data_IF_369867152609
#
_entry.id   IF_369867152609
#
_cell.length_a   1.000
_cell.length_b   1.000
_cell.length_c   1.000
_cell.angle_alpha   90.00
_cell.angle_beta   90.00
_cell.angle_gamma   90.00
#
_symmetry.space_group_name_H-M   'P 1'
#
loop_
_entity.id
_entity.type
_entity.pdbx_description
1 polymer ?
#
# COMPACT_ATOMS: atom_id res chain seq x y z
N UNK A 1 11.66 10.88 11.01
CA UNK A 1 10.50 11.87 9.97
C UNK A 1 10.21 13.11 10.52
N UNK A 2 9.50 14.13 9.64
CA UNK A 2 9.17 14.82 9.68
C UNK A 2 7.73 14.76 10.66
N UNK A 3 6.53 16.09 11.00
CA UNK A 3 5.47 15.89 11.45
C UNK A 3 4.46 15.32 10.18
N UNK A 4 3.35 14.46 10.19
CA UNK A 4 2.63 14.48 8.91
C UNK A 4 1.26 15.57 8.47
N UNK A 5 1.73 15.82 7.85
CA UNK A 5 0.49 17.31 7.01
C UNK A 5 -0.66 17.00 7.20
N UNK A 6 -1.55 16.60 8.50
CA UNK A 6 -2.62 16.42 8.90
C UNK A 6 -3.91 17.31 8.22
N UNK A 7 -3.41 18.53 7.71
CA UNK A 7 -4.57 19.88 7.42
C UNK A 7 -3.84 20.05 6.14
N UNK A 8 -3.08 19.43 5.25
CA UNK A 8 -2.78 19.92 3.95
C UNK A 8 -3.99 20.16 2.95
N UNK A 9 -3.98 21.27 2.33
CA UNK A 9 -5.20 20.84 1.06
C UNK A 9 -5.19 19.74 0.45
N UNK A 10 -5.99 19.45 -0.46
CA UNK A 10 -5.97 18.60 -1.51
C UNK A 10 -5.13 18.89 -2.40
N UNK A 11 -4.69 17.37 -3.12
CA UNK A 11 -3.13 18.01 -3.85
C UNK A 11 -3.74 18.37 -5.29
N UNK A 12 -2.31 18.95 -5.92
CA UNK A 12 -2.46 19.20 -7.08
C UNK A 12 -1.68 18.42 -8.17
N UNK A 13 -2.20 18.46 -9.29
CA UNK A 13 -0.73 17.85 -10.25
C UNK A 13 -0.41 18.72 -10.58
N UNK A 14 0.93 19.07 -10.43
CA UNK A 14 2.37 20.22 -11.03
C UNK A 14 3.63 19.15 -10.97
N UNK A 15 4.32 19.86 -11.56
CA UNK A 15 5.96 19.65 -11.71
C UNK A 15 6.48 18.70 -10.38
N UNK A 16 6.39 19.49 -9.50
CA UNK A 16 6.47 18.64 -8.15
C UNK A 16 5.68 17.45 -7.51
N UNK A 17 4.46 17.60 -8.00
CA UNK A 17 3.85 16.41 -7.69
C UNK A 17 2.99 15.62 -8.83
N UNK A 18 4.06 15.34 -9.69
CA UNK A 18 3.21 14.75 -11.92
C UNK A 18 2.46 13.80 -11.76
N UNK A 19 2.29 13.14 -10.34
CA UNK A 19 1.06 12.21 -10.69
C UNK A 19 0.18 12.72 -9.71
N UNK A 20 0.19 13.32 -8.96
CA UNK A 20 -1.22 14.21 -8.17
C UNK A 20 -1.20 12.95 -6.48
N UNK A 21 -0.14 12.65 -6.12
CA UNK A 21 -0.10 11.88 -4.87
C UNK A 21 -0.85 12.79 -4.03
N UNK A 22 -1.51 11.60 -2.84
CA UNK A 22 -2.32 12.41 -1.91
C UNK A 22 -2.75 11.47 -0.43
N UNK A 23 -1.53 10.53 -0.48
CA UNK A 23 -1.25 9.86 0.74
C UNK A 23 -1.67 8.59 0.69
N UNK A 24 -1.81 7.44 1.47
CA UNK A 24 -2.36 5.77 1.12
C UNK A 24 -4.22 6.21 1.18
N UNK A 25 -4.68 5.27 0.59
CA UNK A 25 -6.19 4.71 0.90
C UNK A 25 -6.35 3.57 1.37
N UNK A 26 -5.60 2.74 1.38
CA UNK A 26 -5.62 1.40 2.07
C UNK A 26 -4.69 0.14 1.31
N UNK A 27 -4.02 -0.47 2.35
CA UNK A 27 -3.68 -1.60 2.64
C UNK A 27 -4.61 -2.87 2.41
N UNK A 28 -4.50 -4.02 1.05
CA UNK A 28 -5.63 -5.31 1.19
C UNK A 28 -4.03 -6.32 1.85
N UNK A 29 -5.02 -7.29 2.40
CA UNK A 29 -4.44 -8.08 3.27
C UNK A 29 -5.38 -9.68 2.64
N UNK A 30 -4.41 -10.74 2.55
CA UNK A 30 -5.07 -12.30 2.48
C UNK A 30 -4.06 -12.78 2.98
N UNK A 31 -4.89 -13.77 3.60
CA UNK A 31 -4.80 -14.85 4.66
C UNK A 31 -5.10 -16.24 4.41
N UNK A 32 -4.40 -17.30 4.01
CA UNK A 32 -5.21 -18.80 4.20
C UNK A 32 -5.99 -19.29 4.93
N UNK A 33 -6.27 -18.69 6.36
CA UNK A 33 -6.72 -18.80 7.21
C UNK A 33 -7.28 -17.36 7.39
N UNK A 34 -8.84 -16.94 6.78
CA UNK A 34 -8.99 -15.25 7.25
C UNK A 34 -9.60 -14.80 8.85
N UNK A 35 -9.99 -15.84 9.48
CA UNK A 35 -10.15 -15.75 10.62
C UNK A 35 -9.37 -15.32 11.88
N UNK A 36 -7.96 -15.87 11.21
CA UNK A 36 -6.61 -15.60 11.96
C UNK A 36 -6.86 -14.18 12.51
N UNK A 37 -6.67 -13.77 10.49
CA UNK A 37 -6.64 -12.50 10.15
C UNK A 37 -7.22 -11.12 10.84
N UNK A 38 -8.85 -11.63 10.78
CA UNK A 38 -9.55 -10.44 11.23
C UNK A 38 -9.51 -10.72 12.95
N UNK A 39 -9.50 -11.90 13.46
CA UNK A 39 -8.96 -11.36 14.85
C UNK A 39 -8.20 -10.81 15.20
N UNK A 40 -6.99 -11.00 14.35
CA UNK A 40 -6.19 -9.68 14.74
C UNK A 40 -6.41 -8.57 14.57
N UNK A 41 -6.83 -7.92 13.89
CA UNK A 41 -7.65 -6.79 13.55
C UNK A 41 -8.60 -6.36 14.34
N UNK A 42 -9.18 -7.11 14.94
CA UNK A 42 -10.17 -7.01 15.93
C UNK A 42 -9.58 -6.61 17.01
N UNK A 43 -8.43 -7.17 17.70
CA UNK A 43 -7.55 -7.21 18.45
C UNK A 43 -6.81 -5.57 18.70
N UNK A 44 -6.75 -5.34 17.23
CA UNK A 44 -6.14 -4.04 16.93
C UNK A 44 -6.85 -2.59 16.97
N UNK A 45 -8.14 -2.95 17.05
CA UNK A 45 -9.34 -1.56 17.08
C UNK A 45 -10.28 -1.36 15.62
N UNK A 46 -9.54 -2.50 15.03
CA UNK A 46 -10.45 -2.48 13.58
C UNK A 46 -11.93 -2.79 13.65
N UNK A 47 -12.46 -2.21 12.94
CA UNK A 47 -14.02 -2.37 13.08
C UNK A 47 -14.45 -2.82 11.73
N UNK A 48 -15.50 -3.88 11.14
CA UNK A 48 -15.63 -4.44 9.59
C UNK A 48 -16.68 -3.39 9.41
N UNK A 49 -16.41 -2.33 8.51
CA UNK A 49 -17.71 -1.17 8.08
C UNK A 49 -18.57 -1.76 7.37
N UNK A 50 -17.53 -2.56 5.92
CA UNK A 50 -18.50 -2.53 4.58
C UNK A 50 -17.70 -3.80 4.13
N UNK A 51 -19.14 -4.51 3.20
CA UNK A 51 -18.14 -5.66 2.56
C UNK A 51 -18.71 -5.74 1.07
N UNK A 52 -17.69 -6.15 -0.17
CA UNK A 52 -18.43 -6.12 -1.21
C UNK A 52 -19.54 -6.79 -1.38
N UNK A 53 -19.84 -6.37 -2.79
CA UNK A 53 -21.47 -6.32 -2.74
C UNK A 53 -21.42 -7.83 -3.64
N UNK A 54 -20.86 -7.94 -4.17
CA UNK A 54 -20.46 -9.30 -5.40
C UNK A 54 -19.32 -10.80 -4.94
N UNK A 55 -18.35 -10.45 -3.74
CA UNK A 55 -16.94 -10.90 -3.32
C UNK A 55 -16.83 -11.23 -2.33
N UNK A 56 -16.47 -11.62 -1.91
CA UNK A 56 -16.29 -12.46 -0.36
C UNK A 56 -14.89 -11.33 -0.06
N UNK A 57 -15.29 -9.78 0.13
CA UNK A 57 -14.04 -8.87 0.74
C UNK A 57 -14.63 -8.04 1.51
N UNK A 58 -14.01 -7.42 2.41
CA UNK A 58 -14.14 -6.89 3.73
C UNK A 58 -13.56 -5.66 3.95
N UNK A 59 -14.20 -4.57 4.08
CA UNK A 59 -13.55 -2.99 4.37
C UNK A 59 -13.00 -3.44 6.17
N UNK A 60 -12.88 -3.03 6.73
CA UNK A 60 -11.67 -2.90 8.19
C UNK A 60 -11.50 -1.48 7.97
N UNK A 61 -12.11 -0.73 8.72
CA UNK A 61 -11.37 0.24 9.27
C UNK A 61 -11.36 1.18 11.00
N UNK A 62 -10.21 1.95 11.06
CA UNK A 62 -10.06 2.72 12.40
C UNK A 62 -9.90 4.13 12.15
N UNK A 63 -9.76 4.81 12.52
CA UNK A 63 -10.01 6.25 12.15
C UNK A 63 -10.78 7.19 10.77
N UNK A 64 -9.02 7.22 10.29
CA UNK A 64 -9.07 7.16 8.34
C UNK A 64 -7.64 6.00 7.96
N UNK A 65 -7.66 5.14 8.68
CA UNK A 65 -6.78 3.43 8.03
C UNK A 65 -7.94 2.62 7.77
N UNK A 66 -8.19 2.57 6.45
CA UNK A 66 -8.87 1.26 5.75
C UNK A 66 -7.38 -0.16 5.19
N UNK A 67 -8.06 -1.22 5.70
CA UNK A 67 -7.82 -2.09 5.60
C UNK A 67 -8.61 -3.26 4.85
N UNK A 68 -8.26 -3.88 3.65
CA UNK A 68 -9.26 -4.85 3.43
C UNK A 68 -8.74 -5.98 3.20
N UNK A 69 -9.96 -6.98 3.72
CA UNK A 69 -9.26 -7.89 3.95
C UNK A 69 -10.26 -8.85 2.99
N UNK A 70 -9.24 -9.82 1.67
CA UNK A 70 -9.82 -10.19 0.63
C UNK A 70 -9.85 -12.11 1.01
N UNK A 71 -11.02 -12.47 0.98
CA UNK A 71 -11.31 -14.07 0.75
C UNK A 71 -11.84 -14.40 -0.81
N UNK A 72 -11.68 -13.31 -1.22
CA UNK A 72 -12.36 -14.08 -2.88
C UNK A 72 -11.73 -14.82 -3.45
N UNK A 73 -12.03 -16.22 -3.90
CA UNK A 73 -11.23 -17.47 -4.52
C UNK A 73 -10.89 -16.37 -6.13
N UNK A 74 -9.58 -17.10 -6.65
CA UNK A 74 -9.26 -16.93 -8.06
C UNK A 74 -8.96 -15.26 -8.65
N UNK A 75 -8.22 -14.78 -7.16
CA UNK A 75 -8.49 -13.40 -7.30
C UNK A 75 -6.43 -13.29 -7.26
N UNK A 76 -6.34 -11.81 -8.00
CA UNK A 76 -4.64 -11.65 -7.50
C UNK A 76 -4.04 -11.82 -6.55
N UNK A 77 -5.14 -11.74 -4.95
CA UNK A 77 -5.00 -11.55 -3.89
C UNK A 77 -4.18 -13.36 -3.52
N UNK A 78 -5.38 -14.01 -3.97
CA UNK A 78 -5.26 -15.66 -3.61
C UNK A 78 -4.37 -15.99 -4.31
N UNK A 79 -3.98 -15.54 -5.58
CA UNK A 79 -2.89 -16.59 -6.20
C UNK A 79 -1.58 -15.94 -5.61
N UNK A 80 -1.49 -14.39 -5.27
CA UNK A 80 -0.21 -13.85 -4.48
C UNK A 80 0.42 -14.50 -2.91
N UNK A 81 -1.04 -14.76 -2.21
CA UNK A 81 -0.51 -15.66 -0.90
C UNK A 81 -0.59 -16.87 -1.09
N UNK A 82 -0.93 -17.82 -2.29
CA UNK A 82 -0.37 -18.48 -2.34
C UNK A 82 1.33 -19.13 -2.58
N UNK A 83 1.80 -17.80 -3.53
CA UNK A 83 3.27 -17.71 -3.54
C UNK A 83 3.88 -17.34 -1.90
N UNK A 84 3.46 -16.20 -1.49
CA UNK A 84 3.91 -15.40 -0.47
C UNK A 84 3.56 -15.62 1.02
N UNK A 85 2.43 -17.13 1.01
CA UNK A 85 2.21 -16.74 2.74
C UNK A 85 0.95 -15.79 2.82
N UNK A 86 0.44 -15.26 4.13
CA UNK A 86 -0.19 -14.50 4.47
C UNK A 86 0.51 -13.48 4.22
N UNK A 87 -0.67 -12.21 3.68
CA UNK A 87 0.39 -11.03 3.47
C UNK A 87 -0.23 -9.57 3.09
N UNK A 88 0.18 -8.78 2.43
CA UNK A 88 -0.29 -7.57 2.03
C UNK A 88 -0.07 -7.43 -0.05
N UNK A 89 -1.61 -8.10 -0.66
CA UNK A 89 -1.03 -8.35 -1.98
C UNK A 89 -1.14 -6.80 -2.76
N UNK A 90 -1.82 -6.00 -2.14
CA UNK A 90 -2.00 -4.68 -2.53
C UNK A 90 -1.86 -3.67 -2.08
N UNK A 91 -1.71 -2.59 -2.04
CA UNK A 91 -1.41 -1.21 -1.65
C UNK A 91 -2.42 0.01 -2.47
N UNK A 92 -3.46 0.82 -2.31
CA UNK A 92 -3.95 1.92 -2.88
C UNK A 92 -3.11 2.96 -1.94
N UNK A 93 -2.85 4.30 -3.73
CA UNK A 93 -3.06 5.58 -3.09
C UNK A 93 -3.96 6.49 -3.67
N UNK A 94 -4.23 7.75 -2.81
CA UNK A 94 -4.82 8.57 -3.17
C UNK A 94 -4.32 9.08 -4.01
N UNK A 95 -4.54 10.13 -5.11
CA UNK A 95 -4.60 10.95 -6.59
C UNK A 95 -5.50 11.36 -6.71
N UNK A 96 -4.45 12.53 -7.42
CA UNK A 96 -5.91 13.48 -7.93
C UNK A 96 -6.64 13.24 -9.32
N UNK A 97 -6.47 12.53 -9.92
CA UNK A 97 -6.87 12.10 -11.18
C UNK A 97 -6.40 9.95 -11.68
N UNK A 98 -7.02 9.45 -11.34
CA UNK A 98 -6.22 7.72 -11.60
C UNK A 98 -6.06 7.45 -12.96
N UNK A 99 -6.67 8.04 -14.07
CA UNK A 99 -5.91 7.58 -14.89
C UNK A 99 -5.28 8.58 -15.72
N UNK A 100 -4.36 9.67 -15.13
CA UNK A 100 -3.24 10.97 -15.14
C UNK A 100 -2.45 9.69 -14.45
N UNK A 101 -1.99 9.56 -13.22
CA UNK A 101 -1.56 8.40 -12.56
C UNK A 101 -1.18 7.17 -13.10
N UNK A 102 -2.23 6.53 -13.43
CA UNK A 102 -2.07 5.25 -14.68
C UNK A 102 -1.06 5.51 -15.68
N UNK A 103 -1.53 6.42 -16.73
CA UNK A 103 -0.58 7.00 -17.45
C UNK A 103 0.74 7.07 -17.79
N UNK A 104 1.14 8.08 -16.60
CA UNK A 104 2.31 8.37 -16.12
C UNK A 104 3.32 7.43 -15.73
N UNK A 105 2.49 6.25 -14.86
CA UNK A 105 3.39 5.21 -14.46
C UNK A 105 3.60 4.08 -15.69
N UNK A 106 2.83 4.00 -16.63
CA UNK A 106 3.26 3.33 -17.53
C UNK A 106 4.34 3.91 -18.88
N UNK A 107 3.88 5.42 -19.15
CA UNK A 107 4.87 6.03 -19.55
C UNK A 107 6.37 5.43 -19.13
N UNK A 108 6.45 5.24 -18.06
CA UNK A 108 8.02 5.59 -17.16
C UNK A 108 8.15 3.98 -16.41
N UNK A 109 7.63 3.43 -17.71
CA UNK A 109 7.61 1.79 -17.72
C UNK A 109 6.90 0.99 -16.58
N UNK A 110 6.21 1.78 -15.74
CA UNK A 110 4.92 0.21 -15.09
C UNK A 110 4.18 -0.55 -16.13
N UNK A 111 3.72 -1.31 -15.28
CA UNK A 111 3.02 -2.43 -16.55
C UNK A 111 1.99 -2.36 -15.76
N UNK A 112 0.87 -1.96 -16.36
CA UNK A 112 -1.06 -2.07 -16.25
C UNK A 112 -1.53 -3.41 -15.17
N UNK A 113 -2.01 -3.20 -14.71
CA UNK A 113 -2.90 -4.40 -14.38
C UNK A 113 -4.19 -4.65 -14.48
N UNK A 114 -4.71 -4.85 -15.66
CA UNK A 114 -6.09 -4.96 -16.35
C UNK A 114 -6.56 -6.44 -16.07
N UNK A 115 -6.39 -6.55 -15.11
CA UNK A 115 -6.84 -8.22 -14.23
C UNK A 115 -8.31 -7.65 -13.76
N UNK A 116 -9.88 -8.16 -14.02
CA UNK A 116 -11.34 -7.90 -13.19
C UNK A 116 -11.11 -8.43 -12.16
N UNK A 117 -9.65 -9.20 -11.42
CA UNK A 117 -10.04 -9.67 -10.52
C UNK A 117 -9.77 -8.77 -8.56
N UNK A 118 -9.57 -7.99 -9.35
CA UNK A 118 -8.77 -6.58 -8.20
C UNK A 118 -9.89 -6.44 -7.45
N UNK A 119 -9.47 -5.61 -6.20
CA UNK A 119 -10.46 -5.41 -5.07
C UNK A 119 -11.35 -4.16 -5.27
N UNK A 120 -10.98 -3.02 -6.08
CA UNK A 120 -12.07 -1.78 -6.77
C UNK A 120 -11.53 -2.00 -8.01
N UNK A 121 -12.75 -1.35 -8.72
CA UNK A 121 -12.80 -1.14 -10.19
C UNK A 121 -11.25 0.19 -10.84
N UNK A 122 -10.63 0.42 -10.07
CA UNK A 122 -9.95 1.55 -10.15
C UNK A 122 -8.44 0.91 -10.83
N UNK A 123 -7.82 2.36 -12.00
CA UNK A 123 -6.82 2.08 -12.49
C UNK A 123 -5.41 1.53 -11.39
N UNK A 124 -4.75 0.16 -11.74
CA UNK A 124 -3.54 -0.15 -11.10
C UNK A 124 -2.61 -0.74 -11.69
N UNK A 125 -1.03 -0.58 -11.09
CA UNK A 125 0.30 -1.25 -11.33
C UNK A 125 0.91 -2.35 -10.54
N UNK A 126 1.23 -3.21 -11.74
CA UNK A 126 2.29 -3.79 -10.90
C UNK A 126 3.37 -3.00 -9.98
N UNK A 127 3.35 -3.60 -8.52
CA UNK A 127 3.97 -3.01 -7.61
C UNK A 127 5.16 -3.81 -7.11
N UNK A 128 5.71 -3.98 -5.85
CA UNK A 128 6.94 -4.68 -5.02
C UNK A 128 6.36 -6.00 -4.92
N UNK A 129 7.32 -6.99 -5.60
CA UNK A 129 6.89 -8.23 -5.59
C UNK A 129 6.11 -9.28 -6.33
N UNK A 130 5.13 -8.05 -7.29
CA UNK A 130 3.95 -8.67 -8.15
C UNK A 130 3.05 -7.82 -7.46
N UNK A 131 2.86 -7.41 -6.30
CA UNK A 131 1.88 -7.11 -5.91
C UNK A 131 1.20 -5.78 -6.39
N UNK A 132 -0.08 -5.65 -5.87
CA UNK A 132 -0.56 -4.10 -7.01
C UNK A 132 -0.41 -3.36 -6.42
N UNK A 133 -0.14 -2.02 -6.85
CA UNK A 133 -0.70 -0.42 -6.63
C UNK A 133 -1.79 0.32 -6.94
N UNK A 134 -2.63 0.35 -6.35
CA UNK A 134 -4.26 0.69 -7.17
C UNK A 134 -4.13 2.80 -6.65
N UNK A 135 -4.45 2.97 -7.94
CA UNK A 135 -4.78 4.41 -8.23
C UNK A 135 -6.15 5.25 -7.80
N UNK A 136 -6.69 5.50 -6.24
CA UNK A 136 -8.12 5.88 -6.45
C UNK A 136 -8.11 7.15 -6.22
N UNK A 137 -8.85 8.03 -7.08
CA UNK A 137 -9.20 9.81 -7.32
C UNK A 137 -10.93 9.82 -6.70
N UNK A 138 -11.03 9.22 -5.90
CA UNK A 138 -12.91 9.25 -5.24
C UNK A 138 -12.68 9.36 -3.84
N UNK A 139 -12.11 10.41 -3.00
CA UNK A 139 -11.94 10.26 -1.85
C UNK A 139 -12.63 12.14 -1.16
N UNK A 140 -12.75 12.13 -0.02
CA UNK A 140 -12.82 13.05 0.34
C UNK A 140 -14.00 14.06 -0.30
N UNK A 141 -14.17 15.16 -0.56
CA UNK A 141 -15.39 15.72 -0.64
C UNK A 141 -15.94 14.98 -2.73
N UNK A 142 -15.28 14.30 -3.14
CA UNK A 142 -15.56 13.17 -3.68
C UNK A 142 -16.54 12.16 -3.91
N UNK A 143 -16.40 12.03 -2.12
CA UNK A 143 -17.01 10.71 -1.33
C UNK A 143 -16.24 9.77 -1.38
N UNK A 144 -17.08 8.29 -1.31
CA UNK A 144 -16.07 7.01 -0.58
C UNK A 144 -15.67 6.62 -2.05
N UNK A 145 -14.65 5.78 -1.78
CA UNK A 145 -14.25 4.92 -3.07
C UNK A 145 -14.81 3.36 -2.79
N UNK A 146 -15.86 3.75 -1.46
CA UNK A 146 -16.02 1.82 -1.43
C UNK A 146 -17.81 2.30 -1.85
N UNK A 147 -18.39 3.31 -2.02
CA UNK A 147 -19.55 3.32 -2.35
C UNK A 147 -20.51 2.66 -3.33
N UNK A 148 -19.87 2.84 -4.44
CA UNK A 148 -20.32 2.01 -5.46
C UNK A 148 -20.01 0.53 -5.43
N UNK A 149 -19.09 -0.27 -4.65
CA UNK A 149 -18.86 -1.76 -4.98
C UNK A 149 -19.15 -2.32 -3.70
N UNK A 150 -19.43 -1.51 -3.04
CA UNK A 150 -19.81 -2.10 -1.44
C UNK A 150 -21.10 -1.65 -0.53
N UNK A 151 -21.41 -2.95 0.16
CA UNK A 151 -22.65 -2.65 0.98
C UNK A 151 -22.30 -2.05 2.26
N UNK A 152 -22.12 -0.72 2.80
CA UNK A 152 -21.88 -0.53 4.35
C UNK A 152 -22.88 -1.67 5.58
N UNK A 153 -22.03 -1.67 6.43
CA UNK A 153 -22.68 -2.75 7.95
C UNK A 153 -23.65 -1.37 8.73
N UNK A 154 -23.97 -0.41 8.58
CA UNK A 154 -24.01 0.75 9.40
C UNK A 154 -24.25 2.07 8.38
N UNK A 155 -23.65 2.98 9.58
CA UNK A 155 -23.50 4.57 8.63
C UNK A 155 -22.60 4.39 7.25
N UNK A 156 -22.91 5.38 6.27
CA UNK A 156 -22.57 5.59 4.82
C UNK A 156 -21.09 6.09 5.60
N UNK A 157 -19.58 5.40 4.85
CA UNK A 157 -18.38 6.26 5.39
C UNK A 157 -17.94 6.31 6.64
N UNK A 158 -18.34 5.38 7.75
CA UNK A 158 -18.40 5.75 9.08
C UNK A 158 -16.74 6.44 9.28
N UNK A 159 -16.42 6.31 10.12
CA UNK A 159 -14.85 7.08 10.97
C UNK A 159 -14.73 6.22 11.99
N UNK A 160 -14.83 4.62 12.78
CA UNK A 160 -14.69 4.47 13.78
C UNK A 160 -13.79 4.50 14.96
N UNK A 161 -13.29 5.17 15.59
CA UNK A 161 -12.62 5.71 16.68
C UNK A 161 -11.71 4.75 17.10
N UNK A 162 -11.95 3.15 16.94
CA UNK A 162 -11.09 2.19 17.21
C UNK A 162 -10.09 2.78 18.71
N UNK A 163 -9.00 2.65 19.09
CA UNK A 163 -8.15 2.64 19.96
C UNK A 163 -7.10 3.69 19.34
N UNK A 164 -7.00 4.22 18.47
CA UNK A 164 -7.02 5.49 18.34
C UNK A 164 -5.59 5.79 17.31
N UNK A 165 -5.50 4.69 16.83
CA UNK A 165 -5.19 4.93 15.49
C UNK A 165 -5.53 5.78 14.52
N UNK A 166 -4.27 6.45 13.49
CA UNK A 166 -5.38 8.26 13.01
C UNK A 166 -4.76 7.72 11.39
N UNK A 167 -3.94 7.40 10.92
CA UNK A 167 -3.15 6.81 9.68
C UNK A 167 -2.10 6.09 9.64
N UNK A 168 -2.12 6.12 8.36
CA UNK A 168 -0.85 5.14 7.61
C UNK A 168 0.67 6.11 7.32
N UNK A 169 1.24 6.10 8.81
CA UNK A 169 2.40 6.70 8.46
C UNK A 169 3.77 6.32 7.43
N UNK A 170 3.91 5.30 7.41
CA UNK A 170 4.71 4.55 6.41
C UNK A 170 4.41 3.22 6.04
N UNK A 171 5.13 2.40 4.63
CA UNK A 171 5.24 0.96 4.81
C UNK A 171 6.26 1.11 4.23
N UNK A 172 7.17 -0.23 4.84
CA UNK A 172 8.47 -0.93 4.26
C UNK A 172 8.41 -1.45 3.15
N UNK A 173 9.99 -1.88 2.18
CA UNK A 173 10.26 -3.12 1.68
C UNK A 173 11.58 -3.52 1.92
N UNK A 174 11.44 -4.68 1.72
CA UNK A 174 12.62 -5.50 2.04
C UNK A 174 12.94 -6.20 0.59
N UNK A 175 14.28 -5.86 0.10
CA UNK A 175 14.24 -6.07 -1.50
C UNK A 175 15.49 -7.48 -1.17
N UNK A 176 15.49 -7.89 -2.41
CA UNK A 176 16.70 -8.36 -2.89
C UNK A 176 17.82 -7.39 -3.37
N UNK A 177 19.40 -8.35 -3.07
CA UNK A 177 20.16 -7.58 -2.87
C UNK A 177 20.59 -7.22 -4.55
N UNK A 178 21.07 -5.77 -4.67
CA UNK A 178 20.90 -5.22 -5.92
C UNK A 178 19.65 -4.76 -6.29
N UNK A 179 18.32 -4.94 -5.95
CA UNK A 179 17.59 -3.77 -6.26
C UNK A 179 16.63 -2.69 -5.58
N UNK A 180 17.62 -1.97 -4.57
CA UNK A 180 17.39 -1.00 -4.26
C UNK A 180 16.87 -0.03 -5.40
N UNK A 181 18.43 0.04 -6.25
CA UNK A 181 17.93 1.32 -7.19
C UNK A 181 16.58 1.08 -7.83
N UNK A 182 16.67 -0.70 -8.14
CA UNK A 182 15.22 -0.58 -8.80
C UNK A 182 14.50 -0.21 -8.65
N UNK A 183 14.03 -0.24 -6.92
CA UNK A 183 12.99 0.31 -6.81
C UNK A 183 12.64 1.99 -6.27
N UNK A 184 14.06 2.60 -6.20
CA UNK A 184 14.28 4.11 -6.05
C UNK A 184 13.77 4.98 -7.30
N UNK A 185 13.88 3.94 -8.95
CA UNK A 185 13.48 4.50 -9.67
C UNK A 185 12.59 4.62 -10.11
N UNK A 186 11.60 3.31 -9.80
CA UNK A 186 10.22 3.29 -9.69
C UNK A 186 9.91 4.68 -8.84
N UNK A 187 9.88 4.53 -7.52
CA UNK A 187 9.76 6.04 -6.81
C UNK A 187 9.70 7.31 -7.01
N UNK A 188 11.44 7.43 -7.50
CA UNK A 188 11.75 8.50 -7.66
C UNK A 188 11.37 9.29 -9.13
N UNK A 189 11.27 8.44 -10.00
CA UNK A 189 10.96 9.36 -11.38
C UNK A 189 10.00 8.67 -11.86
N UNK A 190 9.14 7.85 -11.30
CA UNK A 190 7.59 7.91 -11.66
C UNK A 190 6.70 8.80 -11.19
N UNK A 191 6.90 8.34 -9.47
CA UNK A 191 6.32 9.72 -9.01
C UNK A 191 6.99 11.09 -8.42
N UNK A 192 7.95 11.15 -8.39
CA UNK A 192 8.99 12.03 -7.84
C UNK A 192 9.41 11.86 -6.58
N UNK A 193 9.29 11.02 -5.57
CA UNK A 193 9.40 10.54 -4.80
C UNK A 193 10.73 11.13 -4.30
N UNK A 194 11.47 11.63 -3.13
CA UNK A 194 12.90 12.02 -2.74
C UNK A 194 13.44 11.47 -1.62
N UNK A 195 14.35 11.10 -1.37
CA UNK A 195 15.33 10.37 -0.83
C UNK A 195 15.32 11.30 0.49
N UNK A 196 14.94 11.45 1.48
CA UNK A 196 15.29 12.42 2.85
C UNK A 196 16.05 11.93 3.56
N UNK A 197 16.64 10.61 3.40
CA UNK A 197 17.49 9.99 4.36
C UNK A 197 17.88 8.80 3.70
N UNK A 198 19.65 8.31 3.88
CA UNK A 198 20.21 6.78 3.45
C UNK A 198 21.03 7.07 5.10
N UNK A 199 20.51 5.26 5.09
CA UNK A 199 21.33 4.90 6.50
C UNK A 199 22.05 3.61 6.22
N UNK A 200 23.13 3.30 6.53
CA UNK A 200 23.98 2.16 6.54
C UNK A 200 24.04 1.96 7.81
N UNK A 201 23.22 0.80 8.89
CA UNK A 201 23.21 0.21 9.62
C UNK A 201 23.85 -0.85 9.79
N UNK A 202 24.79 -0.97 10.64
CA UNK A 202 25.96 -2.03 11.22
C UNK A 202 25.57 -2.56 12.64
N UNK A 203 24.79 -3.82 12.34
CA UNK A 203 24.37 -4.48 14.05
C UNK A 203 25.69 -5.68 13.98
N UNK A 204 25.91 -5.81 15.46
CA UNK A 204 27.04 -6.40 16.42
C UNK A 204 27.16 -7.83 15.59
N UNK A 205 26.06 -8.19 13.98
CA UNK A 205 26.23 -9.38 13.35
C UNK A 205 25.87 -9.04 12.42
N UNK A 206 25.33 -8.45 11.43
CA UNK A 206 24.74 -7.89 10.51
C UNK A 206 24.20 -6.84 10.23
N UNK A 207 24.55 -6.48 8.93
CA UNK A 207 24.12 -5.35 8.43
C UNK A 207 23.32 -5.02 7.40
N UNK A 208 22.51 -3.53 6.92
CA UNK A 208 21.68 -3.24 6.35
C UNK A 208 21.72 -1.70 5.71
N UNK A 209 21.46 -1.94 4.06
CA UNK A 209 21.14 0.11 4.09
C UNK A 209 19.70 0.02 3.62
N UNK A 210 19.33 1.21 3.46
CA UNK A 210 17.72 1.44 3.67
C UNK A 210 17.99 3.16 3.11
N UNK A 211 16.80 3.02 2.27
CA UNK A 211 16.79 4.71 1.98
C UNK A 211 15.24 4.87 2.18
N UNK A 212 15.00 5.80 3.27
CA UNK A 212 13.71 6.65 3.46
C UNK A 212 13.17 7.54 2.24
N UNK A 213 12.12 7.21 1.45
CA UNK A 213 11.89 7.78 0.22
C UNK A 213 10.43 8.29 0.93
N UNK A 214 10.11 9.62 0.32
CA UNK A 214 8.97 10.52 0.92
C UNK A 214 8.13 11.16 -0.56
N UNK A 215 7.03 10.59 -0.29
CA UNK A 215 6.17 11.15 -1.94
C UNK A 215 6.41 12.93 -1.85
N UNK A 216 5.95 13.56 -2.97
CA UNK A 216 5.98 14.90 -3.16
C UNK A 216 4.66 15.51 -2.75
N UNK A 217 3.46 14.71 -2.02
CA UNK A 217 2.84 15.51 -1.13
C UNK A 217 3.13 15.08 0.76
N UNK A 218 4.10 14.83 0.87
CA UNK A 218 4.30 14.32 2.18
C UNK A 218 3.91 13.38 3.22
N UNK A 219 3.00 12.69 2.76
CA UNK A 219 1.83 12.00 2.86
C UNK A 219 1.73 10.02 2.84
N UNK A 220 3.07 10.06 2.04
CA UNK A 220 3.33 8.54 1.80
C UNK A 220 5.22 8.48 1.70
N UNK A 221 5.37 7.23 2.41
CA UNK A 221 6.45 7.35 2.94
C UNK A 221 7.02 6.16 2.81
N UNK A 222 8.34 5.35 2.22
CA UNK A 222 8.57 4.15 1.75
C UNK A 222 10.16 3.78 1.85
N UNK A 223 10.59 3.39 2.89
CA UNK A 223 11.87 3.12 3.49
C UNK A 223 12.03 1.48 2.70
N UNK A 224 12.84 1.86 1.73
CA UNK A 224 13.40 0.04 1.18
C UNK A 224 14.65 0.20 1.46
N UNK A 225 14.89 -1.22 1.78
CA UNK A 225 15.61 -2.20 2.62
C UNK A 225 16.04 -3.18 1.98
N UNK A 226 17.57 -3.37 2.13
CA UNK A 226 18.58 -4.16 1.25
C UNK A 226 19.38 -5.04 2.19
N UNK A 227 19.62 -6.05 1.92
CA UNK A 227 20.69 -6.63 3.18
C UNK A 227 22.40 -6.33 2.74
N UNK A 228 23.12 -6.07 3.69
CA UNK A 228 24.50 -6.01 3.27
C UNK A 228 25.07 -7.37 3.15
N UNK A 229 24.61 -8.46 3.78
CA UNK A 229 25.58 -9.45 4.02
C UNK A 229 23.79 -11.03 4.03
N UNK A 230 24.47 -12.01 3.61
CA UNK A 230 23.39 -13.18 3.74
C UNK A 230 22.69 -13.68 5.07
N UNK A 231 23.07 -13.04 6.21
CA UNK A 231 22.57 -13.23 7.18
C UNK A 231 21.86 -12.45 8.02
N UNK A 232 21.49 -11.22 7.39
CA UNK A 232 20.68 -10.26 8.15
C UNK A 232 19.33 -10.60 7.86
N UNK A 233 18.16 -9.90 9.07
CA UNK A 233 17.14 -9.90 8.67
C UNK A 233 16.41 -9.34 7.69
N UNK A 234 17.06 -9.16 6.77
CA UNK A 234 16.43 -8.81 5.43
C UNK A 234 16.39 -10.09 4.69
N UNK A 235 17.68 -11.08 4.65
CA UNK A 235 17.64 -12.17 3.99
C UNK A 235 16.47 -13.05 4.27
N UNK A 236 16.08 -13.22 6.02
CA UNK A 236 15.79 -14.17 6.41
C UNK A 236 14.23 -13.46 5.71
N UNK A 237 13.32 -12.55 5.98
CA UNK A 237 12.66 -11.99 5.16
C UNK A 237 12.29 -12.32 4.15
N UNK A 238 13.15 -11.94 2.93
CA UNK A 238 12.93 -12.72 1.65
C UNK A 238 13.01 -14.30 1.08
N UNK A 239 14.03 -14.80 2.41
CA UNK A 239 13.61 -16.65 2.48
C UNK A 239 12.04 -16.99 2.81
N UNK A 240 11.48 -16.39 4.16
CA UNK A 240 10.53 -16.62 4.80
C UNK A 240 9.42 -16.32 4.07
N UNK A 241 9.08 -14.50 3.22
CA UNK A 241 8.26 -14.27 2.10
C UNK A 241 8.45 -15.12 1.20
N UNK A 242 9.47 -15.57 0.70
CA UNK A 242 9.68 -15.62 -0.84
C UNK A 242 9.66 -15.31 -2.07
N UNK A 243 10.30 -13.89 -1.90
CA UNK A 243 10.14 -13.08 -2.36
C UNK A 243 10.60 -11.24 -1.96
N UNK A 244 10.61 -10.67 -2.82
CA UNK A 244 10.41 -9.04 -2.07
C UNK A 244 8.97 -8.39 -1.88
N UNK A 245 8.82 -7.46 -0.76
CA UNK A 245 7.55 -7.64 -0.06
C UNK A 245 7.84 -6.28 0.72
#
# INVERSE_FOLDING_TARGET
>A
MGPFPHNAPPATISDANPAGTDGFEFVEFAHPDPQALEKLFWRMGYTEVARHKTKDISLYRQGGINYVVNREPDTHAARFIAAHGPCAPAMAWRVVDAKHALRRAVALGATEYTGADKTLDVPAVVGIGGSLLYFVDQYGAKGSPYGKEFNWLGEADPTPKGVGFYYLDHLTHNVRRGNMNTWYRFYAETFNFREIRFFNIEGKLTGLHSRALTSPCGKIRIPINESADDKSQIEEYLKEYRGEG
#
